data_IF_842595146255
#
_entry.id   IF_842595146255
#
_cell.length_a   1.000
_cell.length_b   1.000
_cell.length_c   1.000
_cell.angle_alpha   90.00
_cell.angle_beta   90.00
_cell.angle_gamma   90.00
#
_symmetry.space_group_name_H-M   'P 1'
#
loop_
_entity.id
_entity.type
_entity.pdbx_description
1 polymer ?
#
# COMPACT_ATOMS: atom_id res chain seq x y z
N UNK A 1 4.10 35.25 -1.03
CA UNK A 1 2.82 34.32 -2.20
C UNK A 1 1.73 34.70 -1.88
N UNK A 2 0.99 34.80 -2.20
CA UNK A 2 -0.72 35.32 -1.72
C UNK A 2 -1.35 33.87 -2.27
N UNK A 3 -1.85 33.41 -1.07
CA UNK A 3 -2.74 32.07 -1.29
C UNK A 3 -4.17 32.38 -1.43
N UNK A 4 -4.54 31.96 -2.41
CA UNK A 4 -5.93 32.07 -2.88
C UNK A 4 -6.70 30.99 -3.24
N UNK A 5 -7.91 30.13 -1.90
CA UNK A 5 -8.44 29.33 -2.17
C UNK A 5 -9.49 29.59 -3.07
N UNK A 6 -10.04 28.89 -3.76
CA UNK A 6 -12.03 29.38 -4.15
C UNK A 6 -12.58 28.26 -4.24
N UNK A 7 -13.90 28.10 -4.13
CA UNK A 7 -15.15 27.06 -3.93
C UNK A 7 -15.42 26.49 -5.71
N UNK A 8 -15.99 25.49 -5.82
CA UNK A 8 -16.54 25.39 -7.44
C UNK A 8 -17.16 25.82 -7.64
N UNK A 9 -17.95 27.02 -7.41
CA UNK A 9 -18.18 28.25 -8.05
C UNK A 9 -17.63 29.14 -8.03
N UNK A 10 -16.22 29.30 -8.10
CA UNK A 10 -15.26 30.21 -8.01
C UNK A 10 -15.01 31.40 -7.34
N UNK A 11 -15.92 30.90 -6.09
CA UNK A 11 -15.77 32.48 -4.69
C UNK A 11 -14.05 32.09 -4.34
N UNK A 12 -13.78 33.19 -3.72
CA UNK A 12 -12.78 32.65 -2.76
C UNK A 12 -12.82 32.49 -1.65
N UNK A 13 -12.21 31.54 -1.10
CA UNK A 13 -12.18 31.07 0.18
C UNK A 13 -10.72 31.85 1.17
N UNK A 14 -10.80 31.98 2.25
CA UNK A 14 -9.34 32.80 2.91
C UNK A 14 -8.63 31.72 3.21
N UNK A 15 -7.42 31.86 2.96
CA UNK A 15 -6.35 30.96 3.50
C UNK A 15 -5.66 31.44 4.19
N UNK A 16 -5.38 32.47 5.40
CA UNK A 16 -5.11 32.60 6.39
C UNK A 16 -4.93 34.28 6.55
N UNK A 17 -5.61 35.06 7.87
CA UNK A 17 -6.06 36.04 7.84
C UNK A 17 -5.22 37.38 7.45
N UNK A 18 -5.58 38.55 7.06
CA UNK A 18 -5.56 39.85 8.08
C UNK A 18 -7.24 40.03 8.42
N UNK A 19 -7.57 40.29 9.52
CA UNK A 19 -8.26 40.80 10.31
C UNK A 19 -9.50 40.05 10.60
N UNK A 20 -9.86 38.84 9.37
CA UNK A 20 -11.15 38.03 10.29
C UNK A 20 -11.03 37.15 10.34
N UNK A 21 -10.92 36.35 11.75
CA UNK A 21 -11.86 35.84 12.50
C UNK A 21 -12.64 34.51 11.83
N UNK A 22 -11.72 32.86 11.77
CA UNK A 22 -12.87 32.32 10.86
C UNK A 22 -12.58 30.76 11.37
N UNK A 23 -13.79 30.27 11.76
CA UNK A 23 -13.19 28.82 12.32
C UNK A 23 -13.52 28.06 11.09
N UNK A 24 -12.98 26.73 11.09
CA UNK A 24 -13.13 25.84 10.21
C UNK A 24 -13.34 24.13 10.83
N UNK A 25 -14.77 23.73 10.74
CA UNK A 25 -14.71 22.14 10.99
C UNK A 25 -14.92 21.09 10.37
N UNK A 26 -14.38 20.86 9.46
CA UNK A 26 -13.60 19.80 8.31
C UNK A 26 -12.73 19.85 7.61
N UNK A 27 -11.55 19.08 6.69
CA UNK A 27 -10.55 19.06 6.41
C UNK A 27 -10.67 17.64 5.70
N UNK A 28 -11.56 17.68 4.48
CA UNK A 28 -11.50 16.03 3.61
C UNK A 28 -10.23 16.99 2.83
N UNK A 29 -9.03 15.70 2.34
CA UNK A 29 -7.89 15.87 1.60
C UNK A 29 -8.65 14.79 0.55
N UNK A 30 -8.74 15.70 -0.82
CA UNK A 30 -9.67 14.86 -1.96
C UNK A 30 -8.14 14.43 -3.25
N UNK A 31 -8.36 12.93 -2.90
CA UNK A 31 -7.54 12.86 -3.97
C UNK A 31 -7.42 12.51 -5.36
N UNK A 32 -6.90 12.47 -6.33
CA UNK A 32 -7.31 12.56 -7.85
C UNK A 32 -8.20 11.63 -8.32
N UNK A 33 -8.93 11.12 -7.52
CA UNK A 33 -10.49 10.70 -7.81
C UNK A 33 -11.52 11.47 -7.01
N UNK A 34 -11.08 12.49 -7.00
CA UNK A 34 -12.02 13.48 -5.95
C UNK A 34 -12.93 12.11 -4.61
N UNK A 35 -12.11 11.75 -3.87
CA UNK A 35 -12.62 11.40 -2.99
C UNK A 35 -11.85 11.42 -1.50
N UNK A 36 -12.40 11.94 -0.37
CA UNK A 36 -11.99 11.93 0.63
C UNK A 36 -10.85 10.65 1.48
N UNK A 37 -10.67 9.90 0.66
CA UNK A 37 -9.61 8.81 0.95
C UNK A 37 -8.22 9.50 1.10
N UNK A 38 -7.79 8.82 2.02
CA UNK A 38 -6.19 9.22 2.29
C UNK A 38 -5.63 10.02 2.85
N UNK A 39 -5.41 10.50 3.92
CA UNK A 39 -4.42 10.54 4.46
C UNK A 39 -3.16 10.88 4.00
N UNK A 40 -2.34 12.39 4.38
CA UNK A 40 -1.47 12.12 3.23
C UNK A 40 -0.42 10.87 3.73
N UNK A 41 0.50 10.48 2.75
CA UNK A 41 1.13 9.59 1.80
C UNK A 41 2.50 10.44 2.81
N UNK A 42 2.89 10.02 3.80
CA UNK A 42 4.45 9.74 4.19
C UNK A 42 5.22 8.97 4.29
N UNK A 43 6.76 9.72 3.66
CA UNK A 43 7.34 8.57 3.69
C UNK A 43 8.36 7.91 4.83
N UNK A 44 7.90 8.59 5.93
CA UNK A 44 8.37 8.70 7.13
C UNK A 44 8.01 7.19 7.94
N UNK A 45 8.78 6.24 7.53
CA UNK A 45 8.79 4.62 7.99
C UNK A 45 9.60 5.53 9.07
N UNK A 46 9.06 4.52 10.62
CA UNK A 46 10.55 4.78 12.10
C UNK A 46 11.65 3.88 11.42
N UNK A 47 12.11 3.76 10.55
CA UNK A 47 13.01 3.10 10.49
C UNK A 47 14.47 3.19 11.30
N UNK A 48 14.56 4.71 12.13
CA UNK A 48 15.51 5.23 12.35
C UNK A 48 15.29 5.27 13.86
N UNK A 49 14.29 5.20 14.40
CA UNK A 49 13.96 4.57 16.16
C UNK A 49 13.93 3.35 16.94
N UNK A 50 14.06 2.84 16.05
CA UNK A 50 14.16 0.69 16.52
C UNK A 50 15.00 0.11 16.62
N UNK A 51 15.25 -0.78 17.64
CA UNK A 51 16.81 -1.32 17.74
C UNK A 51 17.02 -2.52 16.60
N UNK A 52 16.23 -2.98 16.01
CA UNK A 52 16.14 -3.81 15.05
C UNK A 52 15.20 -3.39 14.13
N UNK A 53 15.64 -3.67 12.52
CA UNK A 53 14.72 -3.72 11.34
C UNK A 53 13.19 -4.58 11.85
N UNK A 54 12.27 -4.23 10.86
CA UNK A 54 11.10 -5.03 11.11
C UNK A 54 11.10 -6.35 10.51
N UNK A 55 9.82 -7.18 10.60
CA UNK A 55 10.32 -8.73 10.26
C UNK A 55 10.14 -8.66 8.37
N UNK A 56 10.65 -9.26 7.37
CA UNK A 56 10.37 -9.47 6.53
C UNK A 56 8.76 -9.33 5.81
N UNK A 57 8.13 -10.46 6.84
CA UNK A 57 6.53 -10.91 6.76
C UNK A 57 5.80 -9.15 6.96
N UNK A 58 6.13 -8.32 7.79
CA UNK A 58 5.66 -6.75 8.30
C UNK A 58 5.41 -6.07 7.48
N UNK A 59 6.72 -6.02 6.21
CA UNK A 59 6.49 -5.25 4.79
C UNK A 59 5.82 -5.88 3.80
N UNK A 60 6.55 -7.17 3.36
CA UNK A 60 6.07 -7.92 2.20
C UNK A 60 4.65 -8.59 2.18
N UNK A 61 4.56 -8.95 3.04
CA UNK A 61 2.80 -9.40 3.68
C UNK A 61 1.47 -8.92 4.39
N UNK A 62 2.19 -7.34 4.24
CA UNK A 62 0.87 -6.59 4.97
C UNK A 62 0.59 -5.96 3.11
N UNK A 63 -0.87 -5.63 3.28
CA UNK A 63 -1.74 -4.72 2.55
C UNK A 63 -1.05 -3.44 3.02
N UNK A 64 -1.61 -3.02 4.27
CA UNK A 64 -1.25 -1.73 4.80
C UNK A 64 0.50 -1.44 4.71
N UNK A 65 1.10 -2.17 4.57
CA UNK A 65 2.13 -1.28 4.77
C UNK A 65 2.98 -1.23 3.15
N UNK A 66 2.59 -1.77 2.00
CA UNK A 66 2.60 -1.50 0.53
C UNK A 66 1.25 -0.31 0.50
N UNK A 67 0.92 0.19 1.04
CA UNK A 67 0.07 1.67 0.84
C UNK A 67 -1.38 1.09 0.38
N UNK A 68 -1.39 -0.56 0.31
CA UNK A 68 -3.52 -0.81 -0.31
C UNK A 68 -4.25 -0.27 0.45
N UNK A 69 -4.44 -0.35 1.90
CA UNK A 69 -4.95 -0.42 3.26
C UNK A 69 -5.60 -1.60 4.03
N UNK A 70 -6.28 -1.37 5.12
CA UNK A 70 -6.41 -2.85 5.70
C UNK A 70 -7.00 -3.76 5.14
N UNK A 71 -7.48 -4.72 5.01
CA UNK A 71 -7.67 -5.71 4.43
C UNK A 71 -7.43 -6.60 3.23
N UNK A 72 -8.55 -7.86 3.06
CA UNK A 72 -8.07 -8.92 2.42
C UNK A 72 -7.49 -8.75 0.73
N UNK A 73 -6.42 -9.27 0.46
CA UNK A 73 -5.78 -9.40 -1.10
C UNK A 73 -6.37 -9.81 -2.10
N UNK A 74 -7.18 -10.19 -2.76
CA UNK A 74 -7.79 -11.15 -3.87
C UNK A 74 -6.65 -10.57 -5.12
N UNK A 75 -5.81 -11.57 -5.56
CA UNK A 75 -4.82 -11.89 -6.63
C UNK A 75 -5.54 -12.45 -7.45
N UNK A 76 -5.86 -12.02 -9.29
CA UNK A 76 -6.20 -12.50 -10.21
C UNK A 76 -5.60 -13.71 -10.89
N UNK A 77 -5.98 -14.46 -11.78
CA UNK A 77 -5.07 -15.05 -12.43
C UNK A 77 -3.27 -14.72 -13.06
N UNK A 78 -3.48 -13.58 -13.48
CA UNK A 78 -2.77 -12.64 -13.90
C UNK A 78 -2.93 -11.08 -13.28
N UNK A 79 -1.97 -10.61 -12.57
CA UNK A 79 -1.51 -9.72 -11.34
C UNK A 79 -1.38 -8.41 -12.61
N UNK A 80 -1.87 -8.04 -12.99
CA UNK A 80 -2.37 -6.50 -13.45
C UNK A 80 -2.94 -5.22 -13.23
N UNK A 81 -3.39 -5.13 -11.71
CA UNK A 81 -4.44 -4.62 -10.85
C UNK A 81 -5.79 -4.20 -11.77
N UNK A 82 -6.04 -4.84 -12.59
CA UNK A 82 -7.65 -5.02 -13.17
C UNK A 82 -8.36 -5.24 -12.46
N UNK A 83 -7.78 -6.68 -12.27
CA UNK A 83 -8.80 -7.93 -11.38
C UNK A 83 -8.49 -8.52 -10.27
N UNK A 84 -7.27 -7.74 -9.61
CA UNK A 84 -6.61 -8.03 -8.72
C UNK A 84 -7.54 -6.54 -7.42
N UNK A 85 -7.89 -6.68 -6.29
CA UNK A 85 -8.62 -5.91 -5.49
C UNK A 85 -8.31 -6.15 -3.60
N UNK A 86 -8.31 -5.43 -3.21
CA UNK A 86 -8.22 -5.58 -1.77
C UNK A 86 -9.73 -5.38 -1.15
N UNK A 87 -10.08 -6.12 -0.55
CA UNK A 87 -11.82 -6.12 -0.03
C UNK A 87 -11.30 -4.99 1.39
N UNK A 88 -11.78 -4.30 1.43
CA UNK A 88 -11.20 -3.67 2.83
C UNK A 88 -11.78 -4.20 3.98
N UNK A 89 -10.95 -3.75 5.31
CA UNK A 89 -12.08 -4.32 6.45
C UNK A 89 -12.62 -3.04 6.98
N UNK A 90 -12.43 -1.78 6.44
CA UNK A 90 -13.34 -1.10 6.85
C UNK A 90 -14.08 -0.52 5.40
N UNK A 91 -15.58 -0.79 5.39
CA UNK A 91 -16.53 -0.64 4.55
C UNK A 91 -17.17 0.74 4.45
N UNK A 92 -16.87 1.61 5.38
CA UNK A 92 -17.72 2.77 5.52
C UNK A 92 -17.95 3.60 4.20
N UNK A 93 -16.81 3.80 4.12
CA UNK A 93 -16.56 4.92 3.03
C UNK A 93 -17.75 4.25 1.62
N UNK A 94 -17.65 2.90 1.56
CA UNK A 94 -17.64 2.05 0.81
C UNK A 94 -19.52 1.96 0.55
N UNK A 95 -19.85 1.66 1.78
CA UNK A 95 -21.28 1.87 2.03
C UNK A 95 -21.89 3.25 2.08
N UNK A 96 -21.21 4.18 1.99
CA UNK A 96 -21.59 5.87 2.04
C UNK A 96 -21.00 5.91 0.43
N UNK A 97 -20.85 5.47 -0.26
CA UNK A 97 -20.27 5.66 -1.58
C UNK A 97 -19.28 6.98 -1.34
N UNK A 98 -18.74 6.89 -0.20
CA UNK A 98 -17.51 8.19 -0.79
C UNK A 98 -16.33 7.80 -1.33
N UNK A 99 -16.22 6.35 -1.16
CA UNK A 99 -14.52 6.26 -1.94
C UNK A 99 -14.65 4.21 -1.80
N UNK A 100 -14.21 4.14 -2.97
CA UNK A 100 -14.15 3.11 -3.19
C UNK A 100 -13.26 1.76 -2.46
N UNK A 101 -11.96 2.51 -2.12
CA UNK A 101 -10.55 1.89 -1.18
C UNK A 101 -11.05 2.19 0.72
N UNK A 102 -10.43 1.46 0.99
CA UNK A 102 -10.20 1.57 2.56
C UNK A 102 -9.43 3.01 2.97
N UNK A 103 -10.03 3.65 3.77
CA UNK A 103 -9.69 5.43 4.37
C UNK A 103 -8.27 5.24 4.36
N UNK A 104 -7.62 4.27 4.72
CA UNK A 104 -6.04 4.60 5.10
C UNK A 104 -5.30 4.03 3.62
N UNK A 105 -5.77 3.87 2.42
CA UNK A 105 -4.53 3.46 1.66
C UNK A 105 -4.17 4.15 0.59
N UNK A 106 -3.46 4.26 0.50
CA UNK A 106 -2.52 5.64 -0.18
C UNK A 106 -2.28 5.18 -1.54
N UNK A 107 -2.82 4.36 -2.28
CA UNK A 107 -2.40 3.72 -3.38
C UNK A 107 -3.10 2.20 -4.02
N UNK A 108 -3.26 2.69 -5.19
CA UNK A 108 -4.32 1.26 -5.86
C UNK A 108 -3.11 0.45 -6.36
N UNK A 109 -4.28 -0.99 -6.68
CA UNK A 109 -3.09 -2.14 -7.06
C UNK A 109 -2.55 -1.63 -8.34
N UNK A 110 -3.16 -1.37 -9.31
CA UNK A 110 -2.68 -0.47 -10.22
C UNK A 110 -1.62 0.47 -10.24
N UNK A 111 -1.22 1.02 -9.28
CA UNK A 111 -0.11 2.00 -8.46
C UNK A 111 -0.79 3.25 -8.52
N UNK A 112 -2.36 3.68 -8.77
CA UNK A 112 -2.23 4.52 -8.92
C UNK A 112 -2.42 5.52 -7.84
N UNK A 113 -1.62 6.98 -7.05
CA UNK A 113 -1.76 7.73 -5.89
C UNK A 113 -3.05 7.85 -5.33
N UNK A 114 -3.81 7.49 -4.35
CA UNK A 114 -4.70 8.05 -3.96
C UNK A 114 -4.36 8.58 -2.72
N UNK A 115 -3.23 9.12 -2.37
CA UNK A 115 -2.77 9.91 -1.41
C UNK A 115 -2.22 11.41 -2.26
N UNK A 116 -1.59 11.95 -1.46
CA UNK A 116 -0.39 13.15 -2.15
C UNK A 116 0.17 12.98 -0.83
N UNK A 117 1.26 13.29 -1.39
CA UNK A 117 2.64 13.43 -0.58
C UNK A 117 3.76 14.83 -0.66
N UNK A 118 3.67 15.11 0.74
CA UNK A 118 4.64 16.72 1.22
C UNK A 118 5.86 16.62 0.34
N UNK A 119 6.35 15.81 0.49
CA UNK A 119 7.99 15.26 0.23
C UNK A 119 8.44 15.21 -1.56
N UNK A 120 9.04 16.62 -2.06
CA UNK A 120 8.74 16.43 -3.34
C UNK A 120 9.34 15.17 -4.16
N UNK A 121 9.28 14.32 -3.74
CA UNK A 121 10.63 12.95 -4.35
C UNK A 121 9.93 11.62 -4.05
N UNK A 122 8.78 11.76 -2.71
CA UNK A 122 8.14 11.11 -2.41
C UNK A 122 6.82 10.45 -2.59
N UNK A 123 6.90 8.85 -3.30
CA UNK A 123 5.64 8.43 -4.27
C UNK A 123 5.56 7.24 -4.02
N UNK A 124 4.25 7.00 -4.05
CA UNK A 124 3.87 5.54 -3.53
C UNK A 124 4.41 4.58 -4.69
N UNK A 125 3.95 3.26 -4.52
CA UNK A 125 5.10 2.08 -4.95
C UNK A 125 3.60 2.01 -6.50
N UNK A 126 4.29 2.02 -7.45
CA UNK A 126 3.70 1.70 -8.90
C UNK A 126 3.54 -0.13 -9.14
N UNK A 127 2.32 -0.24 -10.19
CA UNK A 127 2.28 -1.97 -9.38
C UNK A 127 3.35 -2.82 -10.10
N UNK A 128 4.03 -2.43 -10.66
CA UNK A 128 5.34 -3.37 -11.03
C UNK A 128 6.02 -3.74 -9.64
N UNK A 129 6.50 -3.09 -8.79
CA UNK A 129 6.57 -2.85 -7.49
C UNK A 129 6.01 -3.92 -6.84
N UNK A 130 4.80 -3.37 -6.87
CA UNK A 130 3.41 -3.71 -5.41
C UNK A 130 3.39 -5.16 -6.32
N UNK A 131 3.73 -6.09 -7.47
CA UNK A 131 3.48 -7.28 -7.91
C UNK A 131 4.89 -8.12 -6.88
N UNK A 132 6.43 -7.00 -7.31
CA UNK A 132 7.57 -7.53 -7.30
C UNK A 132 7.68 -8.08 -5.52
N UNK A 133 7.12 -7.46 -4.55
CA UNK A 133 6.83 -7.07 -3.22
C UNK A 133 6.06 -8.43 -2.84
N UNK A 134 4.92 -8.56 -3.27
CA UNK A 134 4.05 -9.23 -3.32
C UNK A 134 4.61 -11.26 -3.98
N UNK A 135 5.55 -10.97 -4.71
CA UNK A 135 6.15 -12.52 -5.19
C UNK A 135 6.89 -12.79 -4.40
N UNK A 136 7.64 -11.90 -3.82
CA UNK A 136 8.83 -12.13 -2.51
C UNK A 136 8.54 -12.59 -1.30
N UNK A 137 6.91 -12.12 -1.38
CA UNK A 137 6.01 -12.37 0.01
C UNK A 137 5.78 -13.98 -0.20
N UNK A 138 5.13 -14.71 -1.19
CA UNK A 138 5.18 -16.35 -0.98
C UNK A 138 6.44 -16.96 -0.51
N UNK A 139 7.97 -16.17 -0.81
CA UNK A 139 8.96 -17.43 -0.40
C UNK A 139 9.29 -17.13 1.05
N UNK A 140 8.69 -15.85 1.59
CA UNK A 140 9.19 -15.52 3.31
C UNK A 140 8.72 -16.59 4.33
N UNK A 141 7.86 -16.51 4.24
CA UNK A 141 7.11 -18.28 5.21
C UNK A 141 7.92 -19.01 5.26
N UNK A 142 8.95 -19.32 4.60
CA UNK A 142 10.50 -20.37 4.13
C UNK A 142 11.44 -19.62 4.16
N UNK A 143 11.90 -18.42 3.76
CA UNK A 143 12.95 -17.80 3.41
C UNK A 143 12.58 -16.88 4.07
N UNK A 144 13.12 -16.41 5.68
CA UNK A 144 12.94 -15.50 6.55
C UNK A 144 14.23 -15.07 6.81
N UNK A 145 15.45 -15.37 6.55
CA UNK A 145 16.41 -14.84 6.71
C UNK A 145 17.10 -13.67 5.73
N UNK A 146 17.91 -12.71 5.90
CA UNK A 146 18.21 -11.73 5.11
C UNK A 146 19.52 -12.87 4.55
N UNK A 147 20.21 -13.52 4.85
CA UNK A 147 20.73 -14.14 4.26
C UNK A 147 20.99 -15.56 3.79
N UNK A 148 19.58 -15.81 3.33
CA UNK A 148 19.09 -16.45 2.21
C UNK A 148 20.04 -17.19 1.05
N UNK A 149 20.39 -17.87 0.51
CA UNK A 149 20.42 -18.18 -1.05
C UNK A 149 19.86 -17.97 -1.79
N UNK A 150 18.82 -18.23 -1.44
CA UNK A 150 17.39 -17.70 -2.19
C UNK A 150 17.70 -16.25 -2.99
N UNK A 151 17.58 -15.30 -2.40
CA UNK A 151 17.84 -14.25 -2.29
C UNK A 151 19.12 -13.67 -3.58
N UNK A 152 20.19 -14.41 -3.53
CA UNK A 152 21.64 -14.09 -4.05
C UNK A 152 21.46 -14.22 -5.86
N UNK A 153 20.59 -15.46 -6.01
CA UNK A 153 20.00 -14.82 -7.67
C UNK A 153 18.45 -15.25 -7.63
N UNK A 154 17.95 -14.15 -7.61
CA UNK A 154 16.43 -14.75 -7.28
C UNK A 154 15.70 -15.07 -8.59
N UNK A 155 16.25 -14.46 -9.59
CA UNK A 155 15.64 -15.14 -11.10
C UNK A 155 15.91 -17.19 -10.88
N UNK A 156 16.83 -17.11 -10.87
CA UNK A 156 17.36 -18.42 -10.34
C UNK A 156 16.05 -19.04 -9.57
N UNK A 157 15.82 -18.55 -8.57
CA UNK A 157 15.28 -19.19 -7.50
C UNK A 157 13.77 -19.05 -7.75
N UNK A 158 12.96 -18.10 -8.57
CA UNK A 158 11.92 -18.19 -9.39
C UNK A 158 11.80 -19.35 -10.77
N UNK A 159 12.60 -19.58 -10.99
CA UNK A 159 12.76 -20.85 -12.22
C UNK A 159 12.60 -22.62 -11.04
N UNK A 160 13.84 -22.20 -9.83
CA UNK A 160 13.31 -23.56 -9.12
C UNK A 160 11.90 -23.93 -8.57
N UNK A 161 11.49 -22.15 -8.08
CA UNK A 161 10.37 -22.50 -7.25
C UNK A 161 8.92 -22.65 -8.42
N UNK A 162 9.21 -22.69 -9.72
CA UNK A 162 8.38 -23.02 -10.46
C UNK A 162 8.27 -24.93 -10.84
N UNK A 163 9.03 -25.47 -10.51
CA UNK A 163 9.37 -27.22 -10.51
C UNK A 163 8.69 -28.15 -9.97
N UNK A 164 8.37 -29.26 -10.10
CA UNK A 164 7.40 -30.01 -9.39
C UNK A 164 8.35 -30.00 -8.35
N UNK A 165 9.86 -30.50 -7.74
CA UNK A 165 10.79 -31.17 -7.41
C UNK A 165 10.51 -30.02 -6.12
N UNK A 166 10.33 -28.34 -6.18
CA UNK A 166 10.39 -27.39 -5.33
C UNK A 166 8.62 -27.46 -4.94
N UNK A 167 7.64 -27.61 -5.54
CA UNK A 167 6.62 -27.77 -4.93
C UNK A 167 6.43 -29.37 -3.96
N UNK A 168 6.86 -30.28 -4.56
CA UNK A 168 6.86 -30.85 -3.40
C UNK A 168 7.36 -31.30 -2.26
N UNK A 169 8.88 -30.26 -2.56
CA UNK A 169 9.40 -29.94 -1.03
C UNK A 169 8.82 -29.18 0.14
N UNK A 170 7.66 -27.96 -0.69
CA UNK A 170 6.97 -27.31 0.08
C UNK A 170 6.10 -28.24 0.31
N UNK A 171 5.18 -29.05 -0.33
CA UNK A 171 4.25 -29.98 -0.08
C UNK A 171 4.88 -30.90 1.74
N UNK A 172 5.85 -31.58 1.40
CA UNK A 172 6.40 -31.92 2.63
C UNK A 172 6.66 -30.95 3.77
N UNK A 173 7.39 -30.35 3.47
CA UNK A 173 7.68 -29.03 4.88
C UNK A 173 5.99 -28.56 5.33
N UNK A 174 5.13 -27.97 4.96
CA UNK A 174 4.25 -28.33 5.23
C UNK A 174 3.32 -29.03 5.82
N UNK A 175 3.03 -30.63 5.36
CA UNK A 175 2.89 -31.50 5.71
C UNK A 175 3.17 -32.00 7.61
N UNK A 176 4.73 -31.96 7.59
CA UNK A 176 5.49 -32.34 8.53
C UNK A 176 5.09 -30.99 9.74
N UNK A 177 4.99 -29.77 9.92
CA UNK A 177 4.44 -28.65 10.52
C UNK A 177 3.13 -28.96 11.24
N UNK A 178 2.16 -29.60 10.60
CA UNK A 178 0.92 -29.89 10.86
C UNK A 178 0.63 -31.23 11.74
N UNK A 179 1.49 -31.78 12.29
CA UNK A 179 1.71 -32.63 13.69
C UNK A 179 2.75 -32.42 14.69
#
# INVERSE_FOLDING_TARGET
KRLTILDEKGNPVPVLKRKNEGRYEEWAFTNPHGTSGSNLAYALNPHSIQKQARSCTSCHLSTKALGLGDGDLKIGNNPTGKNDFLEPLNRSDIMNKASRFDPQAKVSMRGESLAGSHQQKARTFNQREINRILRVGNCIPCHDSYDDPIYQDIQKSYRFASTLDHRQLRDKILSLRQE
#
